data_IF_871312478198
#
_entry.id   IF_871312478198
#
_cell.length_a   1.000
_cell.length_b   1.000
_cell.length_c   1.000
_cell.angle_alpha   90.00
_cell.angle_beta   90.00
_cell.angle_gamma   90.00
#
_symmetry.space_group_name_H-M   'P 1'
#
loop_
_entity.id
_entity.type
_entity.pdbx_description
1 polymer ?
#
# COMPACT_ATOMS: atom_id res chain seq x y z
N UNK A 1 -1.52 -9.32 2.88
CA UNK A 1 -2.35 -10.89 4.03
C UNK A 1 -1.61 -9.94 5.04
N UNK A 2 -2.62 -10.26 6.46
CA UNK A 2 -2.18 -10.79 7.75
C UNK A 2 -1.19 -11.19 8.63
N UNK A 3 -0.09 -10.62 9.00
CA UNK A 3 0.86 -10.99 9.55
C UNK A 3 0.36 -12.10 10.50
N UNK A 4 -0.37 -11.88 11.69
CA UNK A 4 -0.75 -12.91 12.33
C UNK A 4 -1.70 -14.02 11.50
N UNK A 5 -2.25 -13.61 10.34
CA UNK A 5 -2.98 -15.33 9.35
C UNK A 5 -1.99 -16.03 8.96
N UNK A 6 -0.35 -15.11 8.76
CA UNK A 6 0.54 -15.58 8.23
C UNK A 6 1.02 -16.81 9.03
N UNK A 7 1.17 -15.99 10.32
CA UNK A 7 1.56 -16.91 11.34
C UNK A 7 1.01 -18.12 11.45
N UNK A 8 -0.30 -18.48 11.71
CA UNK A 8 -1.20 -19.39 11.68
C UNK A 8 -0.79 -19.90 10.85
N UNK A 9 -1.14 -19.58 9.61
CA UNK A 9 -0.62 -20.73 8.50
C UNK A 9 0.46 -21.18 8.77
N UNK A 10 1.96 -20.87 8.94
CA UNK A 10 2.89 -21.20 9.31
C UNK A 10 3.00 -22.55 9.99
N UNK A 11 2.54 -22.06 11.73
CA UNK A 11 2.38 -23.44 12.22
C UNK A 11 1.23 -24.64 12.11
N UNK A 12 0.20 -24.21 11.38
CA UNK A 12 -0.68 -25.04 10.81
C UNK A 12 0.14 -26.06 9.71
N UNK A 13 0.89 -25.62 8.86
CA UNK A 13 1.73 -26.05 7.73
C UNK A 13 3.25 -27.04 9.12
N UNK A 14 3.65 -26.61 9.80
CA UNK A 14 4.66 -26.74 10.57
C UNK A 14 3.89 -28.46 11.33
N UNK A 15 2.91 -27.76 11.96
CA UNK A 15 1.60 -28.80 12.50
C UNK A 15 1.61 -30.18 11.60
N UNK A 16 1.26 -30.21 10.48
CA UNK A 16 1.14 -30.65 9.00
C UNK A 16 2.59 -31.69 9.02
N UNK A 17 3.39 -30.80 8.74
CA UNK A 17 5.07 -31.58 8.43
C UNK A 17 5.57 -32.49 9.62
N UNK A 18 5.48 -31.83 10.72
CA UNK A 18 5.20 -33.35 11.93
C UNK A 18 4.76 -34.08 12.15
N UNK A 19 3.04 -34.29 11.75
CA UNK A 19 2.45 -35.39 11.54
C UNK A 19 2.55 -36.30 10.76
N UNK A 20 3.23 -35.46 9.23
CA UNK A 20 3.72 -36.68 8.18
C UNK A 20 4.74 -37.26 8.42
N UNK A 21 5.95 -36.55 9.35
CA UNK A 21 7.06 -37.12 9.61
C UNK A 21 7.10 -38.57 10.96
N UNK A 22 6.20 -38.38 11.29
CA UNK A 22 5.38 -39.29 12.45
C UNK A 22 4.87 -40.69 11.65
N UNK A 23 4.06 -40.05 10.50
CA UNK A 23 3.85 -41.20 9.83
C UNK A 23 4.48 -42.25 9.02
N UNK A 24 5.50 -41.14 8.59
CA UNK A 24 6.68 -41.31 7.53
C UNK A 24 7.85 -41.93 8.35
N UNK A 25 8.12 -41.94 9.71
CA UNK A 25 8.95 -42.99 10.55
C UNK A 25 9.12 -44.29 9.94
N UNK A 26 10.18 -44.93 9.84
CA UNK A 26 10.35 -46.19 9.74
C UNK A 26 9.80 -46.84 11.28
N UNK A 27 9.53 -48.40 10.92
CA UNK A 27 9.52 -48.85 12.24
C UNK A 27 10.67 -49.11 12.92
N UNK A 28 10.28 -48.89 14.07
CA UNK A 28 11.52 -49.47 15.35
C UNK A 28 11.89 -50.60 15.41
N UNK A 29 11.34 -51.78 14.78
CA UNK A 29 11.05 -53.41 15.18
C UNK A 29 11.76 -53.95 13.72
N UNK A 30 13.10 -52.73 13.02
CA UNK A 30 13.18 -53.99 12.00
C UNK A 30 14.51 -54.95 12.94
N UNK A 31 14.53 -56.37 12.77
CA UNK A 31 14.90 -57.17 13.59
C UNK A 31 16.31 -57.37 12.12
N UNK A 32 16.14 -56.54 10.92
CA UNK A 32 17.27 -56.39 9.88
C UNK A 32 18.21 -55.75 10.22
N UNK A 33 18.50 -55.49 11.37
CA UNK A 33 19.89 -54.97 11.77
C UNK A 33 21.16 -55.39 11.16
N UNK A 34 20.87 -57.06 10.07
CA UNK A 34 21.89 -57.11 9.58
C UNK A 34 22.40 -56.66 8.46
N UNK A 35 21.23 -55.39 7.92
CA UNK A 35 21.83 -54.67 6.45
C UNK A 35 21.87 -53.94 6.63
N UNK A 36 23.11 -53.30 6.81
CA UNK A 36 23.55 -51.63 6.59
C UNK A 36 23.27 -50.66 5.57
N UNK A 37 22.95 -51.14 4.18
CA UNK A 37 22.30 -50.36 3.51
C UNK A 37 20.44 -50.01 3.63
N UNK A 38 20.21 -50.66 4.34
CA UNK A 38 18.49 -50.39 4.95
C UNK A 38 18.58 -49.73 5.78
N UNK A 39 19.30 -49.61 7.04
CA UNK A 39 19.61 -48.43 8.14
C UNK A 39 19.98 -47.33 7.63
N UNK A 40 21.13 -47.16 6.52
CA UNK A 40 21.43 -46.01 6.33
C UNK A 40 20.19 -45.19 5.45
N UNK A 41 19.92 -46.14 4.70
CA UNK A 41 18.79 -45.28 3.64
C UNK A 41 17.50 -44.51 5.04
N UNK A 42 17.22 -45.60 6.23
CA UNK A 42 16.28 -45.03 7.28
C UNK A 42 16.39 -44.05 7.69
N UNK A 43 17.90 -43.96 7.92
CA UNK A 43 18.38 -42.98 9.02
C UNK A 43 18.37 -41.01 7.99
N UNK A 44 18.83 -41.90 6.64
CA UNK A 44 18.92 -40.42 5.61
C UNK A 44 17.67 -39.91 5.44
N UNK A 45 16.47 -40.71 5.52
CA UNK A 45 14.91 -40.68 5.45
C UNK A 45 14.54 -39.80 6.61
N UNK A 46 15.25 -40.12 7.94
CA UNK A 46 14.92 -39.73 9.32
C UNK A 46 15.58 -38.10 9.14
N UNK A 47 16.69 -38.05 8.46
CA UNK A 47 17.50 -36.71 8.69
C UNK A 47 16.92 -35.87 7.71
N UNK A 48 16.32 -36.19 6.45
CA UNK A 48 15.59 -35.58 5.42
C UNK A 48 14.07 -34.54 6.55
N UNK A 49 14.12 -35.52 7.08
CA UNK A 49 12.63 -35.83 7.45
C UNK A 49 12.48 -33.96 8.94
N UNK A 50 13.42 -34.67 9.77
CA UNK A 50 13.97 -32.93 10.36
C UNK A 50 14.46 -32.67 10.03
N UNK A 51 15.12 -32.36 8.79
CA UNK A 51 15.50 -30.86 8.15
C UNK A 51 14.42 -30.36 7.96
N UNK A 52 13.37 -30.95 7.09
CA UNK A 52 12.36 -30.31 6.72
C UNK A 52 11.47 -29.66 7.84
N UNK A 53 11.38 -30.46 8.94
CA UNK A 53 10.56 -29.74 9.88
C UNK A 53 11.49 -28.51 11.01
N UNK A 54 12.76 -28.66 10.89
CA UNK A 54 13.47 -27.38 11.41
C UNK A 54 13.48 -26.11 10.08
N UNK A 55 13.52 -26.22 9.37
CA UNK A 55 13.21 -25.01 8.03
C UNK A 55 11.56 -24.67 8.21
N UNK A 56 10.89 -25.85 8.80
CA UNK A 56 8.99 -25.23 8.85
C UNK A 56 9.21 -24.17 10.48
N UNK A 57 9.87 -24.70 11.63
CA UNK A 57 10.12 -23.67 12.77
C UNK A 57 10.93 -22.63 12.33
N UNK A 58 12.28 -23.07 11.36
CA UNK A 58 12.91 -21.18 11.42
C UNK A 58 12.01 -20.25 10.26
N UNK A 59 11.23 -20.81 9.89
CA UNK A 59 10.19 -20.01 8.82
C UNK A 59 9.12 -19.11 10.04
N UNK A 60 8.52 -20.18 10.88
CA UNK A 60 7.90 -20.03 11.96
C UNK A 60 8.49 -18.63 12.66
N UNK A 61 9.49 -18.75 13.27
CA UNK A 61 10.21 -18.04 13.92
C UNK A 61 10.73 -16.71 13.11
N UNK A 62 11.08 -16.82 12.13
CA UNK A 62 11.09 -15.23 10.99
C UNK A 62 9.96 -14.56 10.84
N UNK A 63 8.68 -15.53 10.87
CA UNK A 63 7.37 -14.51 11.13
C UNK A 63 7.16 -13.90 12.18
N UNK A 64 7.24 -14.94 13.55
CA UNK A 64 7.05 -14.20 15.07
C UNK A 64 8.03 -12.71 15.33
N UNK A 65 9.28 -13.09 14.67
CA UNK A 65 9.95 -11.89 14.51
C UNK A 65 10.02 -10.70 14.26
N UNK A 66 9.03 -10.75 12.89
CA UNK A 66 8.09 -9.69 11.85
C UNK A 66 7.23 -8.97 12.44
N UNK A 67 6.67 -9.57 13.69
CA UNK A 67 5.42 -9.39 14.32
C UNK A 67 5.22 -7.42 14.09
N UNK A 68 4.53 -6.86 13.89
CA UNK A 68 4.03 -6.12 14.28
C UNK A 68 4.11 -5.27 15.66
N UNK A 69 4.70 -4.62 16.57
CA UNK A 69 4.33 -3.95 18.10
C UNK A 69 4.70 -5.12 18.48
N UNK A 70 5.83 -6.17 18.39
CA UNK A 70 6.17 -7.16 19.04
C UNK A 70 7.25 -5.85 20.61
N UNK A 71 7.31 -5.38 19.85
CA UNK A 71 8.64 -4.59 21.02
C UNK A 71 7.46 -3.72 21.66
N UNK A 72 6.64 -3.12 21.29
CA UNK A 72 5.95 -2.25 22.21
C UNK A 72 4.58 -2.82 23.09
N UNK A 73 4.55 -2.34 24.50
CA UNK A 73 3.58 -2.59 25.16
C UNK A 73 2.34 -1.92 24.55
N UNK A 74 1.07 -2.57 25.43
CA UNK A 74 -0.15 -1.99 25.47
C UNK A 74 -0.10 -0.54 25.47
N UNK A 75 0.05 0.30 26.68
CA UNK A 75 0.43 1.76 27.05
C UNK A 75 0.77 2.40 25.84
N UNK A 76 2.19 2.15 25.45
CA UNK A 76 2.59 2.69 24.69
C UNK A 76 1.88 2.45 23.12
N UNK A 77 1.43 1.41 22.61
CA UNK A 77 -0.02 1.05 21.32
C UNK A 77 -1.33 2.13 21.79
N UNK A 78 -1.82 2.59 23.12
CA UNK A 78 -2.91 3.30 23.39
C UNK A 78 -2.46 4.58 22.91
N UNK A 79 -1.31 4.92 23.57
CA UNK A 79 -0.66 6.36 23.50
C UNK A 79 -0.38 6.84 22.48
N UNK A 80 0.21 6.00 21.60
CA UNK A 80 0.29 5.83 20.04
C UNK A 80 -1.11 6.12 19.35
N UNK A 81 -1.92 5.65 19.59
CA UNK A 81 -3.11 5.99 18.60
C UNK A 81 -3.82 7.42 19.25
N UNK A 82 -3.49 7.54 20.56
CA UNK A 82 -4.55 8.61 21.08
C UNK A 82 -3.29 10.03 20.65
N UNK A 83 -2.15 10.22 20.14
CA UNK A 83 -1.90 10.58 19.49
C UNK A 83 -1.81 10.80 18.44
N UNK A 84 -2.17 9.98 17.57
CA UNK A 84 -2.74 9.94 16.03
C UNK A 84 -3.83 10.00 15.66
N UNK A 85 -4.69 9.96 16.69
CA UNK A 85 -6.35 11.01 16.84
C UNK A 85 -5.91 12.24 16.76
N UNK A 86 -5.25 12.86 17.53
CA UNK A 86 -4.97 14.40 17.49
C UNK A 86 -4.49 14.91 17.00
N UNK A 87 -3.51 14.28 16.23
CA UNK A 87 -2.96 14.84 14.47
C UNK A 87 -3.92 14.52 13.29
N UNK A 88 -4.26 13.30 13.26
CA UNK A 88 -5.54 13.18 12.23
C UNK A 88 -7.01 14.58 12.26
N UNK A 89 -7.05 14.73 13.79
CA UNK A 89 -8.52 15.98 14.30
C UNK A 89 -7.82 17.53 13.80
N UNK A 90 -6.27 17.54 13.98
CA UNK A 90 -5.53 18.79 13.23
C UNK A 90 -5.74 18.62 11.95
N UNK A 91 -5.42 17.93 11.56
CA UNK A 91 -5.38 17.35 9.73
C UNK A 91 -6.44 18.45 8.86
N UNK A 92 -7.44 17.66 9.69
CA UNK A 92 -9.06 17.64 9.20
C UNK A 92 -9.54 18.83 9.18
N UNK A 93 -9.21 19.82 10.37
CA UNK A 93 -9.32 21.01 10.77
C UNK A 93 -8.28 21.57 9.90
N UNK A 94 -7.44 21.57 9.62
CA UNK A 94 -5.94 22.42 8.81
C UNK A 94 -6.66 22.13 6.99
N UNK A 95 -7.40 21.33 7.00
CA UNK A 95 -7.93 21.33 5.61
C UNK A 95 -9.09 21.73 5.06
N UNK A 96 -10.02 22.13 6.38
CA UNK A 96 -10.94 22.86 6.10
C UNK A 96 -11.07 24.24 6.09
N UNK A 97 -9.92 24.41 6.93
CA UNK A 97 -9.37 25.91 6.68
C UNK A 97 -8.50 25.85 5.60
N UNK A 98 -8.13 25.66 4.96
CA UNK A 98 -7.39 25.71 3.35
C UNK A 98 -8.79 25.33 2.24
N UNK A 99 -9.57 24.77 2.56
CA UNK A 99 -10.54 24.75 1.57
C UNK A 99 -11.45 25.85 1.83
N UNK A 100 -11.76 26.57 2.89
CA UNK A 100 -12.54 27.91 3.12
C UNK A 100 -11.65 28.65 2.01
N UNK A 101 -10.25 29.16 2.69
CA UNK A 101 -9.42 29.83 1.69
C UNK A 101 -9.43 29.70 0.34
N UNK A 102 -9.26 28.63 -0.33
CA UNK A 102 -9.66 28.15 -1.44
C UNK A 102 -11.09 28.67 -2.55
N UNK A 103 -11.70 28.55 -1.55
CA UNK A 103 -13.19 28.96 -2.24
C UNK A 103 -12.96 30.42 -2.26
N UNK A 104 -12.49 31.34 -1.00
CA UNK A 104 -12.39 33.12 -1.06
C UNK A 104 -11.51 32.92 -2.51
N UNK A 105 -10.53 33.06 -2.80
CA UNK A 105 -9.69 33.03 -3.57
C UNK A 105 -10.43 32.42 -4.85
N UNK A 106 -11.30 31.44 -5.08
CA UNK A 106 -11.88 31.40 -6.27
C UNK A 106 -13.09 32.36 -6.36
N UNK A 107 -14.02 32.37 -5.76
CA UNK A 107 -14.92 33.73 -5.77
C UNK A 107 -14.12 35.23 -6.21
N UNK A 108 -12.85 35.52 -5.45
CA UNK A 108 -12.11 37.21 -5.68
C UNK A 108 -11.83 36.52 -7.56
N UNK A 109 -11.36 34.92 -7.56
CA UNK A 109 -11.14 35.23 -9.28
C UNK A 109 -12.12 35.60 -10.15
N UNK A 110 -13.57 34.66 -9.58
CA UNK A 110 -14.74 34.70 -10.67
C UNK A 110 -15.12 36.54 -10.70
N UNK A 111 -15.08 37.22 -9.81
CA UNK A 111 -15.56 38.23 -9.60
C UNK A 111 -14.59 39.14 -10.50
N UNK A 112 -13.05 38.97 -11.09
CA UNK A 112 -12.17 39.35 -11.28
C UNK A 112 -12.50 39.26 -12.67
N UNK A 113 -12.91 37.96 -12.99
CA UNK A 113 -13.09 37.75 -14.80
C UNK A 113 -14.79 38.45 -14.94
N UNK A 114 -15.36 38.73 -14.13
CA UNK A 114 -16.91 39.28 -14.34
C UNK A 114 -16.31 40.29 -14.75
N UNK A 115 -16.09 41.24 -14.53
CA UNK A 115 -15.25 42.68 -13.99
C UNK A 115 -14.62 42.70 -15.57
N UNK A 116 -13.72 42.13 -16.37
CA UNK A 116 -13.10 42.10 -17.47
C UNK A 116 -14.30 41.52 -18.21
N UNK A 117 -15.09 40.98 -18.58
CA UNK A 117 -15.89 40.40 -19.13
C UNK A 117 -17.04 41.68 -19.40
N UNK A 118 -17.80 42.14 -18.24
CA UNK A 118 -18.64 43.63 -18.75
C UNK A 118 -17.46 44.71 -19.23
N UNK A 119 -16.39 44.66 -19.05
CA UNK A 119 -15.82 45.99 -19.42
C UNK A 119 -15.09 45.75 -20.67
N UNK A 120 -14.76 44.26 -21.18
CA UNK A 120 -14.86 44.28 -22.63
C UNK A 120 -15.72 44.21 -23.35
N UNK A 121 -16.85 43.76 -23.07
CA UNK A 121 -18.09 44.06 -23.58
C UNK A 121 -19.04 45.33 -23.84
N UNK A 122 -18.84 45.83 -22.71
CA UNK A 122 -19.15 47.41 -22.87
C UNK A 122 -18.16 47.96 -24.00
N UNK A 123 -16.57 47.65 -24.04
CA UNK A 123 -15.92 48.74 -25.21
C UNK A 123 -15.91 48.00 -26.59
N UNK A 124 -16.38 47.19 -26.80
CA UNK A 124 -17.13 46.59 -27.91
C UNK A 124 -17.74 47.86 -28.69
N UNK A 125 -17.37 48.60 -29.68
CA UNK A 125 -18.40 49.38 -30.33
C UNK A 125 -19.15 48.23 -31.42
N UNK A 126 -20.59 48.71 -31.31
CA UNK A 126 -21.20 48.74 -32.32
C UNK A 126 -21.01 49.56 -33.39
N UNK A 127 -19.65 48.93 -34.05
CA UNK A 127 -19.79 49.19 -35.39
C UNK A 127 -20.07 48.42 -36.12
N UNK A 128 -21.21 48.22 -37.20
CA UNK A 128 -21.59 47.81 -37.89
C UNK A 128 -21.34 48.78 -39.14
N UNK A 129 -20.14 48.59 -39.87
CA UNK A 129 -20.08 49.15 -41.07
C UNK A 129 -18.70 48.13 -41.45
N UNK A 130 -19.40 47.32 -42.66
CA UNK A 130 -18.46 46.58 -43.94
C UNK A 130 -16.76 47.64 -44.43
N UNK A 131 -15.95 46.66 -44.83
CA UNK A 131 -14.75 46.14 -44.49
C UNK A 131 -14.01 47.29 -44.99
N UNK A 132 -12.45 47.79 -45.07
CA UNK A 132 -11.51 46.89 -46.09
C UNK A 132 -10.29 45.93 -45.47
N UNK A 133 -10.03 44.98 -46.25
CA UNK A 133 -8.86 43.73 -46.39
C UNK A 133 -7.79 44.41 -46.26
N UNK A 134 -6.77 43.71 -45.14
CA UNK A 134 -5.28 43.61 -44.95
C UNK A 134 -4.99 42.45 -44.78
N UNK A 135 -4.60 41.60 -44.99
CA UNK A 135 -3.95 40.16 -44.69
C UNK A 135 -2.87 40.24 -43.27
N UNK A 136 -3.05 39.49 -42.10
CA UNK A 136 -1.56 39.21 -41.80
C UNK A 136 -1.97 38.23 -40.72
N UNK A 137 -1.61 37.69 -41.29
CA UNK A 137 -1.28 36.18 -40.74
C UNK A 137 -0.19 36.34 -39.58
N UNK A 138 -0.46 35.96 -38.42
CA UNK A 138 0.10 36.33 -37.19
C UNK A 138 -0.27 34.74 -36.09
N UNK A 139 0.51 33.67 -36.39
CA UNK A 139 0.34 32.49 -35.98
C UNK A 139 0.57 32.67 -34.32
N UNK A 140 -0.76 31.87 -34.11
CA UNK A 140 -0.79 31.87 -32.60
C UNK A 140 -0.70 30.09 -32.85
N UNK A 141 0.46 30.14 -31.91
CA UNK A 141 1.46 28.71 -30.86
C UNK A 141 0.08 28.83 -29.64
N UNK A 142 -0.53 27.54 -29.60
CA UNK A 142 -1.37 27.29 -28.39
C UNK A 142 -0.20 26.37 -28.04
N UNK A 143 0.14 26.96 -26.39
CA UNK A 143 0.91 26.00 -25.19
C UNK A 143 -0.81 25.23 -25.13
N UNK A 144 -0.65 23.99 -25.11
CA UNK A 144 -1.97 22.98 -24.28
C UNK A 144 -1.05 22.87 -22.90
N UNK A 145 -1.48 23.40 -21.84
CA UNK A 145 -1.21 22.96 -20.66
C UNK A 145 -2.21 21.43 -20.26
N UNK A 146 -1.89 20.46 -19.93
CA UNK A 146 -2.08 19.17 -19.94
C UNK A 146 -2.99 19.41 -18.75
N UNK A 147 -4.00 19.14 -18.00
CA UNK A 147 -4.87 18.79 -16.88
C UNK A 147 -4.13 17.24 -16.69
N UNK A 148 -3.51 16.67 -15.35
CA UNK A 148 -3.36 15.53 -14.91
C UNK A 148 -4.77 15.13 -14.38
N UNK A 149 -5.00 14.13 -14.88
CA UNK A 149 -6.32 13.20 -14.23
C UNK A 149 -5.76 12.70 -13.30
N UNK A 150 -6.31 12.63 -12.01
CA UNK A 150 -5.76 11.52 -11.23
C UNK A 150 -7.14 10.62 -10.99
N UNK A 151 -7.42 9.57 -11.57
CA UNK A 151 -8.40 8.69 -11.64
C UNK A 151 -7.62 7.81 -10.56
N UNK A 152 -8.79 7.67 -9.49
CA UNK A 152 -8.81 6.27 -8.58
C UNK A 152 -9.48 5.10 -9.00
#
# INVERSE_FOLDING_TARGET
>A
MDKVTVLQQCVDQMTLDMFNALRLLPPLDTEDDSNAEVVAEQLERIKGLAKDLLLSAKRTNEVIDTLPGLDKTEADQLEELRLLQIASDEEARNLLEAEAEALQWNARAHESLQVICDTRLKKRPSKISDPPSISTTLTTTASSTILPTTDL
#
